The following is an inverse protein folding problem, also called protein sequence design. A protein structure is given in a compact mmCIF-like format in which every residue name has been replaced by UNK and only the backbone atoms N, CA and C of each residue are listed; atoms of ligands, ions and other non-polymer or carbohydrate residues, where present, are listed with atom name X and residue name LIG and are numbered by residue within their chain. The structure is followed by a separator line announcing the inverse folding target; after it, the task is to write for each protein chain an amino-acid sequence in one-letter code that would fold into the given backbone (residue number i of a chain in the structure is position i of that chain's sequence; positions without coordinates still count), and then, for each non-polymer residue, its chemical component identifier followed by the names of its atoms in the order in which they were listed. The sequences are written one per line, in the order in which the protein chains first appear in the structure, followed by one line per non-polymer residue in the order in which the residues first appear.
data_IF_200014794177
#
_entry.id   IF_200014794177
#
_cell.length_a   1.000
_cell.length_b   1.000
_cell.length_c   1.000
_cell.angle_alpha   90.00
_cell.angle_beta   90.00
_cell.angle_gamma   90.00
#
_symmetry.space_group_name_H-M   'P 1'
#
loop_
_entity.id
_entity.type
_entity.pdbx_description
1 polymer ?
#
# COMPACT_ATOMS: atom_id res chain seq x y z
N UNK A 1 -28.11 7.40 11.27
CA UNK A 1 -26.81 6.26 11.02
C UNK A 1 -25.23 6.93 12.30
N UNK A 2 -24.45 6.22 12.64
CA UNK A 2 -23.76 6.63 13.60
C UNK A 2 -22.27 6.66 12.86
N UNK A 3 -21.39 7.07 13.80
CA UNK A 3 -19.66 6.58 13.53
C UNK A 3 -19.87 5.30 14.16
N UNK A 4 -19.33 4.65 12.92
CA UNK A 4 -18.32 3.54 13.36
C UNK A 4 -16.86 3.53 13.77
N UNK A 5 -16.27 2.25 14.43
CA UNK A 5 -15.07 2.40 14.86
C UNK A 5 -14.25 1.97 13.70
N UNK A 6 -12.90 2.27 13.48
CA UNK A 6 -12.16 2.48 12.85
C UNK A 6 -11.47 0.97 12.68
N UNK A 7 -11.27 0.43 13.48
CA UNK A 7 -10.73 -0.94 13.75
C UNK A 7 -11.77 -2.36 13.23
N UNK A 8 -12.96 -1.81 12.80
CA UNK A 8 -14.26 -2.87 12.46
C UNK A 8 -13.51 -3.11 11.07
N UNK A 9 -12.41 -2.40 10.30
CA UNK A 9 -12.08 -2.58 9.00
C UNK A 9 -10.96 -3.61 9.50
N UNK A 10 -10.13 -4.26 9.47
CA UNK A 10 -8.46 -5.19 9.43
C UNK A 10 -8.05 -4.47 8.59
N UNK A 11 -6.86 -3.88 8.05
CA UNK A 11 -5.91 -3.60 6.65
C UNK A 11 -4.80 -4.25 7.08
N UNK A 12 -4.88 -5.29 6.25
CA UNK A 12 -3.66 -6.01 5.79
C UNK A 12 -2.85 -5.57 5.09
N UNK A 13 -1.27 -6.11 5.01
CA UNK A 13 -0.43 -6.71 4.22
C UNK A 13 0.20 -7.91 3.77
N UNK A 14 -1.00 -8.83 2.88
CA UNK A 14 -0.24 -10.23 3.44
C UNK A 14 0.08 -10.73 1.84
N UNK A 15 -0.89 -10.30 1.07
CA UNK A 15 -0.54 -10.79 -0.57
C UNK A 15 0.63 -10.07 -0.91
N UNK A 16 1.05 -10.72 -2.57
CA UNK A 16 2.04 -9.93 -3.31
C UNK A 16 1.50 -8.32 -3.77
N UNK A 17 2.64 -7.69 -3.89
CA UNK A 17 2.60 -6.23 -3.62
C UNK A 17 1.16 -5.36 -3.30
N UNK A 18 1.19 -6.02 -2.28
CA UNK A 18 0.50 -4.82 -1.22
C UNK A 18 1.31 -4.02 -0.07
N UNK A 19 0.58 -3.02 0.24
CA UNK A 19 0.98 -1.86 0.94
C UNK A 19 0.00 -1.72 1.70
N UNK A 20 0.87 -0.54 2.82
CA UNK A 20 0.14 0.61 3.46
C UNK A 20 -1.46 1.52 2.44
N UNK A 21 -2.31 1.89 3.32
CA UNK A 21 -3.23 2.75 2.41
C UNK A 21 -2.54 3.90 2.19
N UNK A 22 -2.82 4.75 1.05
CA UNK A 22 -2.33 6.04 1.07
C UNK A 22 -2.86 7.18 2.11
N UNK A 23 -4.19 7.41 2.11
CA UNK A 23 -5.00 7.63 2.80
C UNK A 23 -6.35 6.76 3.69
N UNK A 24 -6.85 7.19 5.08
CA UNK A 24 -7.49 6.24 5.66
C UNK A 24 -8.31 7.30 6.51
N UNK A 25 -9.70 7.87 5.81
CA UNK A 25 -10.40 9.11 6.30
C UNK A 25 -11.37 8.83 6.64
N UNK A 26 -12.17 9.23 7.77
CA UNK A 26 -13.65 9.20 8.07
C UNK A 26 -14.06 10.49 8.23
N UNK A 27 -15.55 10.77 7.18
CA UNK A 27 -16.24 12.29 7.12
C UNK A 27 -17.54 11.69 8.17
N UNK A 28 -18.11 12.98 8.99
CA UNK A 28 -19.64 12.56 9.41
C UNK A 28 -20.50 14.09 8.60
N UNK A 29 -20.54 13.53 7.27
CA UNK A 29 -20.98 14.50 7.31
C UNK A 29 -22.77 13.93 6.23
N UNK A 30 -23.68 14.60 6.74
CA UNK A 30 -25.10 13.97 6.98
C UNK A 30 -25.22 12.91 7.79
N UNK A 31 -26.24 11.88 7.69
CA UNK A 31 -26.64 10.84 8.80
C UNK A 31 -25.79 9.71 8.80
N UNK A 32 -24.80 9.51 8.14
CA UNK A 32 -24.16 8.36 8.64
C UNK A 32 -22.65 8.93 8.07
N UNK A 33 -21.76 8.00 9.09
CA UNK A 33 -20.13 8.23 8.43
C UNK A 33 -20.07 7.53 7.33
N UNK A 34 -19.25 8.24 6.65
CA UNK A 34 -18.14 7.50 5.85
C UNK A 34 -16.76 7.48 5.90
N UNK A 35 -16.65 6.22 5.34
CA UNK A 35 -14.74 5.75 5.28
C UNK A 35 -13.94 5.56 4.23
N UNK A 36 -13.32 6.17 4.11
CA UNK A 36 -12.81 6.57 2.33
C UNK A 36 -11.39 5.94 2.54
N UNK A 37 -10.91 4.88 2.12
CA UNK A 37 -9.89 4.43 1.79
C UNK A 37 -9.15 4.26 0.34
N UNK A 38 -7.86 4.76 0.49
CA UNK A 38 -7.05 5.43 -0.80
C UNK A 38 -5.96 4.54 -1.22
N UNK A 39 -5.67 3.85 -2.39
CA UNK A 39 -5.06 3.18 -2.26
C UNK A 39 -4.36 3.33 -3.64
N UNK A 40 -3.29 4.12 -4.03
CA UNK A 40 -2.31 4.55 -5.41
C UNK A 40 -1.24 3.65 -5.76
N UNK A 41 -1.11 3.99 -7.08
CA UNK A 41 0.31 3.18 -7.27
C UNK A 41 -0.29 2.42 -9.15
N UNK A 42 0.79 2.34 -9.72
CA UNK A 42 0.64 1.40 -11.34
C UNK A 42 -0.03 -0.04 -10.69
N UNK A 43 -1.53 -0.37 -11.31
CA UNK A 43 -2.48 -1.29 -11.14
C UNK A 43 -2.58 -1.26 -9.94
N UNK A 44 -2.88 -0.28 -9.21
CA UNK A 44 -4.06 -0.35 -7.84
C UNK A 44 -4.98 -0.89 -7.75
N UNK A 45 -5.40 -2.07 -6.53
CA UNK A 45 -6.48 -2.70 -6.16
C UNK A 45 -7.01 -2.66 -4.97
N UNK A 46 -7.94 -2.55 -4.56
CA UNK A 46 -8.57 -2.83 -2.77
C UNK A 46 -9.30 -3.92 -2.97
N UNK A 47 -9.12 -5.11 -2.14
CA UNK A 47 -9.67 -6.60 -2.46
C UNK A 47 -10.02 -6.12 -0.45
N UNK A 48 -11.50 -6.61 -0.80
CA UNK A 48 -12.48 -6.37 0.29
C UNK A 48 -12.59 -7.99 0.79
N UNK A 49 -12.83 -8.24 1.91
CA UNK A 49 -12.32 -9.42 2.49
C UNK A 49 -12.16 -10.66 1.58
N UNK A 50 -10.89 -10.63 0.97
CA UNK A 50 -10.17 -11.29 0.92
C UNK A 50 -10.91 -11.87 -0.96
N UNK A 51 -12.18 -12.68 -0.42
CA UNK A 51 -13.18 -13.28 -1.91
C UNK A 51 -14.44 -12.39 -2.23
N UNK A 52 -14.55 -11.36 -0.95
CA UNK A 52 -15.79 -10.24 -1.01
C UNK A 52 -15.45 -9.59 -2.47
N UNK A 53 -14.60 -9.35 -3.30
CA UNK A 53 -14.80 -8.36 -4.54
C UNK A 53 -13.39 -7.62 -4.55
N UNK A 54 -13.14 -6.84 -5.48
CA UNK A 54 -11.78 -6.27 -5.88
C UNK A 54 -12.54 -4.65 -6.50
N UNK A 55 -11.47 -3.23 -5.73
CA UNK A 55 -11.91 -2.29 -6.51
C UNK A 55 -10.59 -2.00 -7.21
N UNK A 56 -10.87 -1.96 -8.31
CA UNK A 56 -9.52 -1.70 -9.53
C UNK A 56 -9.56 -0.27 -9.81
N UNK A 57 -8.79 0.48 -9.91
CA UNK A 57 -8.55 2.09 -10.58
C UNK A 57 -9.57 2.36 -11.28
N UNK A 58 -9.87 1.75 -12.55
CA UNK A 58 -11.34 2.26 -13.33
C UNK A 58 -12.80 1.61 -12.53
N UNK A 59 -12.87 1.19 -11.44
CA UNK A 59 -13.95 0.99 -11.04
C UNK A 59 -14.21 2.37 -9.83
N UNK A 60 -13.65 2.98 -9.88
CA UNK A 60 -13.54 4.15 -8.83
C UNK A 60 -14.48 5.22 -9.50
N UNK A 61 -14.42 5.81 -10.87
CA UNK A 61 -14.73 6.18 -11.61
C UNK A 61 -13.43 7.12 -12.63
N UNK A 62 -12.16 7.09 -11.89
CA UNK A 62 -11.43 7.55 -12.54
C UNK A 62 -10.31 6.10 -13.05
N UNK A 63 -9.35 6.49 -13.93
CA UNK A 63 -8.41 5.73 -14.34
C UNK A 63 -7.29 7.07 -14.15
N UNK A 64 -7.00 6.85 -12.82
CA UNK A 64 -5.55 7.64 -12.40
C UNK A 64 -4.67 6.97 -11.73
N UNK A 65 -4.52 5.71 -11.95
CA UNK A 65 -4.17 5.21 -10.89
C UNK A 65 -3.98 4.79 -9.47
N UNK A 66 -5.33 5.31 -9.08
CA UNK A 66 -6.19 5.28 -8.03
C UNK A 66 -6.75 4.17 -7.72
N UNK A 67 -7.18 3.78 -6.82
CA UNK A 67 -8.41 2.67 -6.23
C UNK A 67 -9.13 3.84 -5.11
N UNK A 68 -9.89 3.85 -5.23
CA UNK A 68 -11.09 4.53 -3.99
C UNK A 68 -12.00 3.16 -3.45
N UNK A 69 -12.07 3.24 -2.27
CA UNK A 69 -13.57 2.62 -1.88
C UNK A 69 -13.99 3.65 -0.63
N UNK A 70 -15.20 3.95 -0.61
CA UNK A 70 -16.09 4.33 0.57
C UNK A 70 -16.72 3.51 0.79
N UNK A 71 -16.53 3.31 2.25
CA UNK A 71 -17.32 2.64 2.73
C UNK A 71 -18.72 3.29 3.82
N UNK A 72 -20.13 2.65 3.86
CA UNK A 72 -20.85 3.63 5.09
C UNK A 72 -20.75 3.06 6.16
N UNK A 73 -21.03 4.06 7.19
CA UNK A 73 -21.21 3.20 8.81
C UNK A 73 -22.73 2.74 8.63
N UNK A 74 -23.10 1.52 8.85
CA UNK A 74 -24.54 1.04 9.03
C UNK A 74 -25.44 1.93 10.16
N UNK A 75 -27.03 1.56 10.07
CA UNK A 75 -27.85 2.11 11.09
C UNK A 75 -27.59 2.15 12.21
N UNK A 76 -27.39 1.44 12.74
CA UNK A 76 -26.89 -0.15 14.07
C UNK A 76 -25.34 0.83 14.58
N UNK A 77 -24.09 1.58 13.79
CA UNK A 77 -23.20 1.51 13.92
C UNK A 77 -22.54 0.43 14.43
N UNK A 78 -22.19 -0.36 13.65
CA UNK A 78 -21.58 -1.92 14.13
C UNK A 78 -20.73 -2.62 12.83
N UNK A 79 -20.78 -1.84 11.84
CA UNK A 79 -19.90 -2.83 10.84
C UNK A 79 -20.03 -0.96 9.37
N UNK A 80 -18.99 -1.33 8.67
CA UNK A 80 -18.85 -0.34 7.65
C UNK A 80 -19.65 -1.25 6.76
N UNK A 81 -20.15 -0.51 5.51
CA UNK A 81 -20.56 -1.47 4.60
C UNK A 81 -20.51 -1.09 2.62
N UNK A 82 -19.77 -1.51 2.11
CA UNK A 82 -19.80 -1.40 1.10
C UNK A 82 -20.64 -2.28 0.38
N UNK A 83 -21.36 -1.89 -1.39
CA UNK A 83 -22.30 -2.41 -1.76
C UNK A 83 -22.87 -3.09 -1.24
N UNK A 84 -24.01 -2.47 -0.26
CA UNK A 84 -24.82 -3.78 0.71
C UNK A 84 -24.68 -4.75 1.31
N UNK A 85 -22.99 -5.25 1.69
CA UNK A 85 -22.19 -5.41 2.50
C UNK A 85 -21.31 -5.51 3.64
N UNK A 86 -21.88 -6.19 4.88
CA UNK A 86 -20.52 -5.57 6.05
C UNK A 86 -19.27 -5.75 5.62
N UNK A 87 -18.07 -5.22 5.34
CA UNK A 87 -16.41 -5.54 5.27
C UNK A 87 -15.83 -5.23 6.36
N UNK A 88 -15.23 -6.14 6.63
CA UNK A 88 -14.24 -6.39 7.97
C UNK A 88 -12.95 -6.49 7.90
N UNK A 89 -12.12 -6.39 6.09
CA UNK A 89 -11.04 -6.73 5.77
C UNK A 89 -11.15 -5.44 4.52
N UNK A 90 -10.19 -4.98 4.49
CA UNK A 90 -9.81 -4.22 3.19
C UNK A 90 -7.95 -4.27 3.02
N UNK A 91 -7.31 -4.86 1.91
CA UNK A 91 -6.35 -4.63 1.66
C UNK A 91 -5.68 -3.98 0.27
N UNK A 92 -4.38 -3.22 0.31
CA UNK A 92 -4.16 -2.13 -0.45
C UNK A 92 -3.25 -3.25 -1.68
N UNK A 93 -2.80 -3.22 -2.60
CA UNK A 93 -2.08 -3.77 -3.37
C UNK A 93 -1.80 -2.53 -4.89
N UNK A 94 -0.92 -2.60 -4.78
CA UNK A 94 -0.34 -1.55 -6.46
C UNK A 94 1.41 -2.51 -6.64
N UNK A 95 1.03 -2.69 -8.46
CA UNK A 95 2.41 -2.53 -8.50
C UNK A 95 3.68 -1.63 -8.13
N UNK A 96 4.85 -2.22 -7.55
CA UNK A 96 5.65 -1.29 -6.92
C UNK A 96 6.41 -0.89 -8.22
N UNK A 97 7.05 0.54 -7.93
CA UNK A 97 7.39 0.93 -9.43
C UNK A 97 8.93 0.25 -9.31
N UNK A 98 9.54 -0.22 -8.61
CA UNK A 98 10.69 -0.79 -8.29
C UNK A 98 11.13 -1.84 -7.37
N UNK A 99 11.50 -2.99 -7.93
CA UNK A 99 11.39 -4.26 -7.07
C UNK A 99 13.41 -4.27 -5.99
N UNK A 100 13.21 -4.73 -4.64
CA UNK A 100 14.66 -4.81 -4.18
C UNK A 100 15.62 -5.92 -5.16
N UNK A 101 16.60 -5.41 -5.40
CA UNK A 101 17.70 -6.50 -6.13
C UNK A 101 18.65 -7.21 -5.22
N UNK A 102 18.74 -8.60 -5.05
CA UNK A 102 19.54 -9.37 -4.47
C UNK A 102 20.78 -8.74 -4.43
N UNK A 103 21.67 -8.62 -3.25
CA UNK A 103 22.79 -8.05 -3.04
C UNK A 103 23.95 -8.84 -4.01
N UNK A 104 24.21 -10.36 -4.03
CA UNK A 104 24.87 -10.91 -5.20
C UNK A 104 24.90 -10.38 -6.53
N UNK A 105 24.04 -9.63 -7.16
CA UNK A 105 24.12 -9.05 -8.25
C UNK A 105 24.56 -7.77 -8.93
N UNK A 106 25.81 -7.36 -7.88
CA UNK A 106 26.64 -6.45 -8.25
C UNK A 106 28.00 -7.37 -7.55
N UNK A 107 29.03 -7.78 -8.64
CA UNK A 107 30.43 -7.96 -8.22
C UNK A 107 31.24 -6.91 -7.92
N UNK A 108 31.43 -6.95 -6.55
CA UNK A 108 32.79 -5.42 -5.98
C UNK A 108 33.97 -6.55 -6.42
N UNK A 109 35.24 -5.31 -7.11
CA UNK A 109 36.05 -6.48 -7.20
C UNK A 109 37.57 -4.63 -6.90
N UNK A 110 38.47 -5.48 -6.35
CA UNK A 110 39.14 -4.11 -5.39
C UNK A 110 40.72 -4.60 -6.43
N UNK A 111 40.67 -5.57 -7.97
CA UNK A 111 41.66 -5.87 -7.95
C UNK A 111 42.89 -4.78 -8.74
N UNK A 112 42.45 -3.62 -9.22
CA UNK A 112 42.73 -2.76 -9.79
C UNK A 112 44.05 -1.58 -9.35
N UNK A 113 44.70 -1.62 -9.78
CA UNK A 113 46.06 -0.38 -9.23
C UNK A 113 45.34 0.40 -8.87
N UNK A 114 45.47 0.76 -7.41
CA UNK A 114 44.90 1.61 -6.07
C UNK A 114 43.40 1.02 -5.70
N UNK A 115 42.83 0.26 -6.32
CA UNK A 115 41.68 -0.65 -5.68
C UNK A 115 41.63 -0.85 -4.26
N UNK A 116 40.67 -0.50 -3.65
CA UNK A 116 40.17 -0.86 -2.06
C UNK A 116 38.92 -0.96 -1.84
N UNK A 117 38.72 -1.69 -0.41
CA UNK A 117 37.41 -2.07 -0.14
C UNK A 117 36.59 -0.72 -0.18
N UNK A 118 35.21 -1.02 -0.65
CA UNK A 118 34.23 0.27 0.26
C UNK A 118 34.35 0.01 1.40
N UNK A 119 34.39 1.65 2.10
CA UNK A 119 34.36 1.70 3.38
C UNK A 119 32.66 1.60 3.71
N UNK A 120 32.05 1.31 3.29
CA UNK A 120 30.48 1.09 3.18
C UNK A 120 29.76 0.69 1.67
N UNK A 121 29.08 -0.26 2.12
CA UNK A 121 27.95 -1.16 0.86
C UNK A 121 26.81 -1.47 1.79
N UNK A 122 25.66 -1.08 1.79
CA UNK A 122 24.28 -0.75 2.39
C UNK A 122 23.21 -0.67 1.25
N UNK A 123 22.15 -1.59 1.57
CA UNK A 123 21.14 -1.59 0.97
C UNK A 123 19.89 -1.23 1.58
N UNK A 124 19.39 -0.06 1.37
CA UNK A 124 18.34 0.67 2.17
C UNK A 124 16.94 0.15 1.23
N UNK A 125 16.48 -0.92 1.95
CA UNK A 125 14.61 -1.06 1.51
C UNK A 125 13.82 -0.86 2.55
N UNK A 126 14.04 0.51 3.17
CA UNK A 126 12.57 1.16 3.39
C UNK A 126 12.01 2.67 3.04
N UNK A 127 13.06 2.88 2.11
CA UNK A 127 11.52 3.14 1.00
C UNK A 127 10.91 2.87 0.46
N UNK A 128 9.46 3.56 0.01
CA UNK A 128 8.16 3.33 -0.41
C UNK A 128 8.42 3.19 -1.96
N UNK A 129 9.46 4.00 -2.31
CA UNK A 129 9.69 3.82 -3.81
C UNK A 129 10.47 2.51 -4.51
N UNK A 130 11.81 2.95 -4.42
CA UNK A 130 13.06 1.82 -4.89
C UNK A 130 13.96 1.32 -4.06
N UNK A 131 14.28 -0.09 -3.70
CA UNK A 131 15.22 0.06 -3.00
C UNK A 131 16.74 0.48 -3.47
N UNK A 132 17.51 1.42 -2.94
CA UNK A 132 18.39 1.91 -3.03
C UNK A 132 19.95 1.36 -2.00
N UNK A 133 20.71 1.33 -3.11
CA UNK A 133 22.60 0.51 -2.74
C UNK A 133 23.29 2.21 -2.59
N UNK A 134 23.87 1.69 -1.56
CA UNK A 134 25.03 2.98 -1.19
C UNK A 134 26.19 2.35 -0.83
N UNK A 135 27.29 2.68 -2.26
CA UNK A 135 28.57 2.29 -2.08
C UNK A 135 29.47 3.71 -1.47
N UNK A 136 30.23 3.64 -0.61
CA UNK A 136 31.24 4.58 -0.14
C UNK A 136 32.11 3.79 -0.52
N UNK A 137 33.72 4.86 -1.10
CA UNK A 137 34.76 5.01 -1.42
C UNK A 137 35.72 6.22 -0.76
N UNK A 138 36.12 6.10 0.62
CA UNK A 138 37.01 7.49 0.53
C UNK A 138 38.27 7.00 0.20
N UNK A 139 38.92 8.08 0.09
CA UNK A 139 40.41 8.50 -0.72
C UNK A 139 40.98 8.02 -0.05
#
# INVERSE_FOLDING_TARGET
CRSCAKDFITKTTIDKDSKMFDSDEIEVNGECATRTLTCSGPSSVIEINYDGGSIMDGNDGSVDQTSTVVATCNVAGTAWVVGGRDITQAECAAVPPCRTCAENLITVITTGTGGKPFTSDKIDTTSTTCATRTFVCNG
#
